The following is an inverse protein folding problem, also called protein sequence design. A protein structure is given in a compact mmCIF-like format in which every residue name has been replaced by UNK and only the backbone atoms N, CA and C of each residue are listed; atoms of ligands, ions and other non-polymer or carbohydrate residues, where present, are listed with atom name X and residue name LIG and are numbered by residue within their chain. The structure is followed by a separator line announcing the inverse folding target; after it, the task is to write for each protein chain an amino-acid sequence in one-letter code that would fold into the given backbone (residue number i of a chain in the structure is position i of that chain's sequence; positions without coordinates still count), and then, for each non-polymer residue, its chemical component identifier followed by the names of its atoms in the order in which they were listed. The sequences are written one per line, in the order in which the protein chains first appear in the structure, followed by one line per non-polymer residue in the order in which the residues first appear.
data_IF_621299432437
#
_entry.id   IF_621299432437
#
_cell.length_a   1.000
_cell.length_b   1.000
_cell.length_c   1.000
_cell.angle_alpha   90.00
_cell.angle_beta   90.00
_cell.angle_gamma   90.00
#
_symmetry.space_group_name_H-M   'P 1'
#
loop_
_entity.id
_entity.type
_entity.pdbx_description
1 polymer ?
#
# COMPACT_ATOMS: atom_id res chain seq x y z
N UNK A 1 -9.18 2.76 -2.08
CA UNK A 1 -9.53 2.40 -0.84
C UNK A 1 -10.81 3.04 -0.79
N UNK A 2 -11.62 2.11 0.48
CA UNK A 2 -13.64 2.10 0.75
C UNK A 2 -13.41 2.60 1.94
N UNK A 3 -14.53 2.89 2.05
CA UNK A 3 -15.05 2.96 3.61
C UNK A 3 -16.39 2.33 3.64
N UNK A 4 -16.14 2.12 4.91
CA UNK A 4 -17.85 1.17 5.65
C UNK A 4 -19.04 1.91 5.72
N UNK A 5 -20.13 1.35 6.28
CA UNK A 5 -21.59 2.89 6.34
C UNK A 5 -21.05 3.59 7.34
N UNK A 6 -20.58 3.52 8.38
CA UNK A 6 -19.87 3.53 9.87
C UNK A 6 -18.79 4.66 9.37
N UNK A 7 -18.16 4.78 7.82
CA UNK A 7 -17.40 6.01 7.44
C UNK A 7 -15.63 5.43 8.15
N UNK A 8 -15.77 3.71 8.17
CA UNK A 8 -14.30 3.51 8.53
C UNK A 8 -13.74 2.95 7.10
N UNK A 9 -12.27 3.92 6.94
CA UNK A 9 -11.77 3.00 6.04
C UNK A 9 -11.00 2.03 5.93
N UNK A 10 -11.22 1.06 4.89
CA UNK A 10 -10.61 -0.10 4.17
C UNK A 10 -9.52 0.02 3.47
N UNK A 11 -8.44 -1.19 2.77
CA UNK A 11 -8.23 -1.39 1.69
C UNK A 11 -8.70 -2.57 1.16
N UNK A 12 -8.97 -2.87 0.09
CA UNK A 12 -9.64 -4.52 -0.02
C UNK A 12 -8.26 -4.92 -0.89
N UNK A 13 -7.78 -6.45 -0.69
CA UNK A 13 -7.20 -6.99 -1.09
C UNK A 13 -7.35 -8.70 -1.36
N UNK A 14 -7.06 -8.92 -2.23
CA UNK A 14 -6.87 -10.39 -3.29
C UNK A 14 -6.10 -11.53 -2.37
N UNK A 15 -6.14 -12.58 -1.69
CA UNK A 15 -5.75 -13.47 -1.16
C UNK A 15 -5.16 -15.03 -2.19
N UNK A 16 -5.02 -14.97 -2.65
CA UNK A 16 -4.80 -16.85 -2.66
C UNK A 16 -5.09 -17.73 -1.71
N UNK A 17 -5.81 -18.71 -2.20
CA UNK A 17 -6.32 -19.87 -0.66
C UNK A 17 -5.15 -20.27 -0.17
N UNK A 18 -4.45 -21.06 -1.18
CA UNK A 18 -3.02 -21.52 -0.81
C UNK A 18 -1.86 -20.80 -1.88
N UNK A 19 -0.97 -21.09 -0.49
CA UNK A 19 0.58 -20.26 -0.90
C UNK A 19 1.65 -21.66 -1.27
N UNK A 20 1.56 -22.82 -2.15
CA UNK A 20 2.00 -23.60 -2.84
C UNK A 20 3.30 -23.28 -3.92
N UNK A 21 4.31 -23.81 -3.27
CA UNK A 21 5.75 -22.98 -3.92
C UNK A 21 5.25 -23.14 -5.52
N UNK A 22 5.05 -24.06 -6.11
CA UNK A 22 4.44 -24.33 -7.10
C UNK A 22 3.51 -23.88 -8.09
N UNK A 23 2.77 -23.03 -7.41
CA UNK A 23 1.41 -22.30 -8.25
C UNK A 23 0.40 -23.31 -8.47
N UNK A 24 0.82 -24.56 -8.64
CA UNK A 24 -0.66 -25.25 -9.42
C UNK A 24 -1.94 -24.94 -9.20
N UNK A 25 -2.90 -24.14 -7.63
CA UNK A 25 -3.85 -23.66 -7.44
C UNK A 25 -3.81 -22.14 -7.28
N UNK A 26 -4.32 -21.91 -8.36
CA UNK A 26 -4.43 -20.36 -8.62
C UNK A 26 -5.76 -19.93 -7.86
N UNK A 27 -6.37 -20.82 -7.08
CA UNK A 27 -7.48 -20.79 -6.28
C UNK A 27 -7.74 -19.33 -5.40
N UNK A 28 -8.28 -18.61 -5.54
CA UNK A 28 -8.33 -17.27 -4.99
C UNK A 28 -9.58 -17.44 -4.28
N UNK A 29 -9.54 -16.55 -2.68
CA UNK A 29 -10.35 -16.75 -1.43
C UNK A 29 -11.82 -15.88 -2.36
N UNK A 30 -12.90 -16.57 -2.12
CA UNK A 30 -14.34 -16.16 -2.38
C UNK A 30 -14.63 -15.05 -2.06
N UNK A 31 -14.16 -14.13 -0.83
CA UNK A 31 -14.03 -13.16 -0.65
C UNK A 31 -13.16 -12.38 -0.19
N UNK A 32 -12.99 -11.06 -0.50
CA UNK A 32 -12.21 -10.05 -0.73
C UNK A 32 -11.86 -9.63 0.90
N UNK A 33 -10.31 -9.71 0.91
CA UNK A 33 -10.09 -9.19 2.55
C UNK A 33 -9.88 -8.00 2.66
N UNK A 34 -10.45 -7.65 3.73
CA UNK A 34 -10.60 -5.98 4.19
C UNK A 34 -9.14 -5.89 5.39
N UNK A 35 -8.43 -4.69 5.09
CA UNK A 35 -7.21 -3.79 5.91
C UNK A 35 -7.98 -2.80 6.37
N UNK A 36 -8.18 -2.63 7.72
CA UNK A 36 -8.43 -1.51 8.56
C UNK A 36 -7.26 -0.97 8.38
N UNK A 37 -7.60 0.44 9.31
CA UNK A 37 -6.76 1.15 9.91
C UNK A 37 -6.20 1.27 11.46
N UNK A 38 -4.78 0.20 11.73
CA UNK A 38 -4.14 -0.17 12.74
C UNK A 38 -3.41 1.25 13.64
N UNK A 39 -3.75 2.56 14.38
CA UNK A 39 -3.73 3.62 14.40
C UNK A 39 -2.08 3.28 15.76
N UNK A 40 -2.13 1.65 16.27
CA UNK A 40 -1.01 2.18 17.16
C UNK A 40 0.08 1.20 16.52
N UNK A 41 0.55 1.35 14.88
CA UNK A 41 1.41 0.75 14.37
C UNK A 41 1.70 1.29 13.32
N UNK A 42 3.18 2.11 13.28
CA UNK A 42 4.34 2.06 12.31
C UNK A 42 4.16 1.64 11.27
N UNK A 43 3.20 0.61 10.71
CA UNK A 43 2.98 0.00 9.68
C UNK A 43 1.42 -0.10 8.75
N UNK A 44 0.83 1.11 10.12
CA UNK A 44 -0.34 1.05 9.52
C UNK A 44 -0.80 0.53 7.94
N UNK A 45 -1.48 -0.06 7.28
CA UNK A 45 -1.75 0.23 5.61
C UNK A 45 -2.65 1.07 5.21
N UNK A 46 -3.80 1.40 5.87
CA UNK A 46 -4.60 3.03 5.61
C UNK A 46 -3.04 4.25 5.48
N UNK A 47 -2.56 4.29 6.07
CA UNK A 47 -1.87 5.68 6.36
C UNK A 47 -0.73 5.52 5.47
N UNK A 48 -0.19 4.07 5.26
CA UNK A 48 0.76 3.83 4.28
C UNK A 48 0.27 3.85 2.99
N UNK A 49 -0.87 3.95 2.89
CA UNK A 49 -1.59 3.77 1.42
C UNK A 49 -1.88 5.12 0.92
N UNK A 50 -2.22 6.31 2.23
CA UNK A 50 -2.46 7.60 1.88
C UNK A 50 -1.21 8.80 1.84
N UNK A 51 -0.29 7.94 2.49
CA UNK A 51 1.02 8.45 1.80
C UNK A 51 1.27 8.17 0.68
N UNK A 52 1.39 7.11 0.03
CA UNK A 52 1.55 6.57 -1.31
C UNK A 52 0.66 7.24 -2.29
N UNK A 53 -0.73 7.55 -1.72
CA UNK A 53 -1.24 8.41 -2.70
C UNK A 53 -1.10 9.66 -3.20
N UNK A 54 -0.59 10.49 -1.30
CA UNK A 54 -0.41 11.80 -1.65
C UNK A 54 0.84 12.03 -2.69
N UNK A 55 2.10 10.92 -2.84
CA UNK A 55 3.46 11.17 -3.61
C UNK A 55 2.92 10.90 -4.75
N UNK A 56 2.15 10.00 -5.44
CA UNK A 56 1.78 9.48 -6.57
C UNK A 56 1.61 10.61 -8.01
N UNK A 57 2.17 10.98 -8.69
CA UNK A 57 2.23 12.26 -10.02
C UNK A 57 0.75 11.59 -10.59
N UNK A 58 -0.01 12.64 -10.72
CA UNK A 58 -1.55 12.94 -11.24
C UNK A 58 -1.35 11.47 -12.66
N UNK A 59 -0.34 11.69 -13.32
CA UNK A 59 -0.34 10.59 -14.34
C UNK A 59 -0.63 9.69 -14.21
N UNK A 60 -0.16 8.96 -12.59
CA UNK A 60 0.10 7.78 -12.32
C UNK A 60 -1.18 7.39 -11.59
N UNK A 61 -2.05 8.35 -11.51
CA UNK A 61 -3.60 7.85 -10.59
C UNK A 61 -4.09 7.01 -11.21
N UNK A 62 -4.01 6.92 -12.70
CA UNK A 62 -5.47 5.70 -12.93
C UNK A 62 -5.43 4.52 -12.27
N UNK A 63 -6.56 3.57 -12.44
CA UNK A 63 -6.65 2.75 -11.31
C UNK A 63 -6.11 1.41 -11.94
N UNK A 64 -5.62 1.36 -13.52
CA UNK A 64 -4.84 0.44 -13.85
C UNK A 64 -2.97 0.82 -13.82
N UNK A 65 -3.08 1.47 -13.22
CA UNK A 65 -1.55 2.17 -12.84
C UNK A 65 -0.69 1.29 -11.71
N UNK A 66 0.03 0.58 -11.54
CA UNK A 66 0.54 -0.62 -10.50
C UNK A 66 1.20 0.28 -8.83
N UNK A 67 1.12 -0.50 -8.35
CA UNK A 67 0.71 0.21 -6.75
C UNK A 67 2.90 -0.52 -6.54
N UNK A 68 3.67 0.53 -6.96
CA UNK A 68 4.99 -0.01 -6.28
C UNK A 68 5.43 0.44 -4.67
N UNK A 69 5.21 -0.29 -3.48
CA UNK A 69 6.09 0.34 -2.57
C UNK A 69 7.70 -0.10 -2.73
N UNK A 70 8.16 1.22 -2.91
CA UNK A 70 9.40 1.53 -2.93
C UNK A 70 10.42 1.11 -1.20
N UNK A 71 11.31 0.22 -1.34
CA UNK A 71 11.66 -0.17 0.10
C UNK A 71 12.27 1.71 0.37
N UNK A 72 11.90 2.17 1.27
CA UNK A 72 12.74 3.31 1.84
C UNK A 72 13.32 3.19 2.78
N UNK A 73 15.32 2.36 2.34
CA UNK A 73 16.40 3.10 2.98
C UNK A 73 16.93 3.71 3.53
N UNK A 74 16.09 4.49 5.20
CA UNK A 74 16.79 4.91 5.95
C UNK A 74 18.15 4.69 5.69
N UNK A 75 18.84 4.98 5.18
CA UNK A 75 20.41 5.72 5.74
C UNK A 75 20.06 6.55 6.85
N UNK A 76 20.87 5.78 7.91
CA UNK A 76 20.69 6.95 9.08
C UNK A 76 21.48 8.47 8.13
N UNK A 77 20.84 8.78 8.54
CA UNK A 77 21.99 9.97 7.96
C UNK A 77 22.82 10.53 8.84
N UNK A 78 24.31 10.06 8.73
CA UNK A 78 25.28 10.59 9.51
C UNK A 78 25.47 12.81 9.76
N UNK A 79 24.27 13.44 9.67
CA UNK A 79 24.61 14.59 8.64
C UNK A 79 25.09 15.29 7.27
N UNK A 80 24.47 14.49 6.23
CA UNK A 80 24.92 15.74 4.75
C UNK A 80 23.50 16.01 4.51
N UNK A 81 23.32 17.05 4.61
CA UNK A 81 22.00 17.80 4.23
C UNK A 81 21.75 17.62 2.41
N UNK A 82 20.61 17.61 2.28
CA UNK A 82 20.28 17.17 1.26
C UNK A 82 19.26 18.23 0.68
N UNK A 83 18.86 19.34 0.52
CA UNK A 83 17.80 20.04 -0.37
C UNK A 83 18.08 19.69 -1.89
N UNK A 84 17.55 19.54 -3.03
CA UNK A 84 16.18 20.42 -3.40
C UNK A 84 15.38 19.81 -4.31
N UNK A 85 14.43 20.46 -4.65
CA UNK A 85 13.36 20.07 -5.86
C UNK A 85 13.91 20.18 -7.16
N UNK A 86 13.74 19.93 -8.44
CA UNK A 86 13.53 20.57 -9.47
C UNK A 86 13.81 19.13 -10.55
N UNK A 87 13.51 18.96 -12.01
CA UNK A 87 12.22 19.41 -12.48
C UNK A 87 11.24 18.60 -13.13
#
# INVERSE_FOLDING_TARGET
MKATTDGQQYLEHTERITKTRNGANLDTRAFQAKMFADTGNPRCPIQTYKQFLRRRPEDMVADDCPFYLGVSRQIKDDGVAGFQDKL
#
